data_IF_005916435738
#
_entry.id   IF_005916435738
#
_cell.length_a   1.000
_cell.length_b   1.000
_cell.length_c   1.000
_cell.angle_alpha   90.00
_cell.angle_beta   90.00
_cell.angle_gamma   90.00
#
_symmetry.space_group_name_H-M   'P 1'
#
loop_
_entity.id
_entity.type
_entity.pdbx_description
1 polymer ?
#
# COMPACT_ATOMS: atom_id res chain seq x y z
N UNK A 1 -13.86 4.85 -5.14
CA UNK A 1 -14.03 6.20 -4.50
C UNK A 1 -13.03 6.74 -4.79
N UNK A 2 -13.62 7.63 -5.49
CA UNK A 2 -12.39 9.23 -5.84
C UNK A 2 -11.16 8.93 -6.44
N UNK A 3 -11.15 7.78 -7.69
CA UNK A 3 -10.06 7.46 -8.47
C UNK A 3 -10.21 8.95 -9.56
N UNK A 4 -9.17 9.20 -9.99
CA UNK A 4 -8.90 10.54 -10.82
C UNK A 4 -7.31 10.07 -11.85
N UNK A 5 -7.26 10.31 -13.19
CA UNK A 5 -5.81 10.27 -13.51
C UNK A 5 -4.94 11.26 -12.84
N UNK A 6 -3.95 10.99 -13.10
CA UNK A 6 -2.48 12.18 -12.48
C UNK A 6 -1.89 12.16 -13.59
N UNK A 7 -1.75 13.81 -13.30
CA UNK A 7 -1.18 14.42 -14.87
C UNK A 7 0.33 14.11 -14.90
N UNK A 8 0.64 13.73 -16.36
CA UNK A 8 1.14 13.52 -17.20
C UNK A 8 2.30 15.16 -17.24
N UNK A 9 3.57 15.27 -16.87
CA UNK A 9 4.52 16.57 -16.69
C UNK A 9 5.33 16.53 -17.43
N UNK A 10 5.32 17.16 -18.49
CA UNK A 10 6.79 17.40 -19.36
C UNK A 10 7.47 18.67 -19.09
N UNK A 11 9.09 18.14 -18.79
CA UNK A 11 10.03 19.12 -17.88
C UNK A 11 10.93 19.46 -19.10
N UNK A 12 10.06 20.13 -20.25
CA UNK A 12 10.95 21.01 -21.23
C UNK A 12 12.31 21.46 -21.19
N UNK A 13 12.82 21.94 -20.04
CA UNK A 13 13.81 22.66 -20.08
C UNK A 13 14.91 21.83 -19.24
N UNK A 14 14.30 20.62 -18.66
CA UNK A 14 15.26 19.58 -17.91
C UNK A 14 15.75 18.61 -18.99
N UNK A 15 14.67 18.44 -20.27
CA UNK A 15 15.10 17.71 -21.77
C UNK A 15 15.93 18.60 -22.38
N UNK A 16 15.92 19.64 -22.56
CA UNK A 16 17.18 20.63 -23.36
C UNK A 16 18.47 20.39 -22.46
N UNK A 17 18.52 20.82 -21.00
CA UNK A 17 19.35 20.61 -20.70
C UNK A 17 20.12 18.78 -20.63
N UNK A 18 19.28 18.10 -20.74
CA UNK A 18 20.21 16.74 -20.92
C UNK A 18 20.01 16.21 -21.68
N UNK A 19 19.84 17.00 -23.04
CA UNK A 19 20.14 16.61 -24.56
C UNK A 19 19.15 15.62 -24.88
N UNK A 20 18.37 15.27 -23.83
CA UNK A 20 17.46 13.87 -24.67
C UNK A 20 15.73 14.87 -25.36
N UNK A 21 15.00 13.61 -26.00
CA UNK A 21 13.99 14.29 -26.68
C UNK A 21 12.65 14.82 -25.35
N UNK A 22 12.46 13.94 -24.21
CA UNK A 22 11.92 14.51 -23.47
C UNK A 22 11.55 13.58 -22.01
N UNK A 23 11.49 14.77 -21.53
CA UNK A 23 11.68 13.96 -19.83
C UNK A 23 10.07 14.30 -19.46
N UNK A 24 9.33 12.99 -18.71
CA UNK A 24 7.94 13.22 -18.44
C UNK A 24 8.05 12.49 -17.19
N UNK A 25 7.04 13.16 -16.09
CA UNK A 25 7.15 12.93 -15.02
C UNK A 25 5.41 12.14 -14.68
N UNK A 26 5.06 11.20 -14.24
CA UNK A 26 3.84 10.80 -13.81
C UNK A 26 3.82 11.38 -12.58
N UNK A 27 2.80 12.78 -12.03
CA UNK A 27 2.99 13.31 -11.11
C UNK A 27 1.61 12.64 -10.20
N UNK A 28 2.25 11.71 -9.26
CA UNK A 28 1.77 11.23 -8.14
C UNK A 28 1.30 11.82 -6.52
N UNK A 29 1.72 13.01 -6.46
CA UNK A 29 1.91 13.82 -5.69
C UNK A 29 0.57 14.34 -4.73
N UNK A 30 -0.53 14.06 -5.58
CA UNK A 30 -2.06 14.21 -5.15
C UNK A 30 -3.03 13.34 -4.82
N UNK A 31 -2.06 12.04 -5.65
CA UNK A 31 -3.10 10.67 -5.17
C UNK A 31 -3.81 10.49 -4.07
N UNK A 32 -4.53 10.57 -4.13
CA UNK A 32 -5.86 10.14 -2.93
C UNK A 32 -5.56 11.35 -1.53
N UNK A 33 -4.58 12.20 -1.75
CA UNK A 33 -4.31 13.29 -0.68
C UNK A 33 -3.26 12.47 0.01
N UNK A 34 -3.02 11.46 -0.44
CA UNK A 34 -1.50 10.48 0.21
C UNK A 34 -0.14 10.88 0.21
N UNK A 35 0.13 12.05 -0.88
CA UNK A 35 1.89 12.32 -1.81
C UNK A 35 2.25 10.94 -2.65
N UNK A 36 1.90 10.17 -2.57
CA UNK A 36 2.40 8.76 -3.21
C UNK A 36 1.72 8.07 -3.66
N UNK A 37 1.68 7.07 -4.66
CA UNK A 37 1.15 5.92 -5.51
C UNK A 37 1.62 4.33 -4.81
N UNK A 38 2.03 4.47 -3.83
CA UNK A 38 1.65 3.31 -2.70
C UNK A 38 0.26 2.69 -2.81
N UNK A 39 -0.42 3.12 -2.73
CA UNK A 39 -1.78 2.84 -1.79
C UNK A 39 -2.48 2.22 -3.50
N UNK A 40 -2.59 2.48 -4.19
CA UNK A 40 -2.67 1.72 -5.68
C UNK A 40 -2.68 0.46 -5.32
N UNK A 41 -1.01 -0.34 -5.68
CA UNK A 41 -0.79 -1.68 -5.02
C UNK A 41 -1.16 -2.02 -3.57
N UNK A 42 -1.33 -1.42 -2.67
CA UNK A 42 -1.62 -2.10 -1.28
C UNK A 42 -3.00 -2.04 -1.19
N UNK A 43 -4.11 -1.19 -1.71
CA UNK A 43 -5.58 -1.61 -1.92
C UNK A 43 -5.88 -2.97 -3.04
N UNK A 44 -5.05 -2.65 -4.16
CA UNK A 44 -5.46 -4.00 -4.76
C UNK A 44 -5.34 -5.20 -4.62
N UNK A 45 -3.59 -5.01 -3.96
CA UNK A 45 -3.65 -6.37 -3.18
C UNK A 45 -4.86 -6.98 -2.16
N UNK A 46 -4.97 -5.87 -1.06
CA UNK A 46 -6.00 -6.11 0.24
C UNK A 46 -7.54 -6.68 -0.60
N UNK A 47 -7.88 -5.81 -1.51
CA UNK A 47 -9.23 -5.99 -2.54
C UNK A 47 -9.20 -7.48 -3.03
N UNK A 48 -7.65 -8.39 -3.82
CA UNK A 48 -7.87 -9.58 -4.13
C UNK A 48 -7.83 -10.71 -3.27
N UNK A 49 -6.99 -9.91 -1.45
CA UNK A 49 -7.19 -11.15 -0.32
C UNK A 49 -8.72 -11.09 -0.47
N UNK A 50 -9.44 -10.43 -0.08
CA UNK A 50 -10.56 -10.35 0.87
C UNK A 50 -11.61 -11.09 -0.44
N UNK A 51 -11.31 -10.66 -2.22
CA UNK A 51 -11.80 -11.46 -3.62
C UNK A 51 -11.69 -13.04 -3.05
N UNK A 52 -10.45 -13.48 -2.37
CA UNK A 52 -9.80 -14.84 -2.35
C UNK A 52 -10.51 -15.26 -0.99
N UNK A 53 -11.13 -14.45 -0.17
CA UNK A 53 -11.61 -14.69 0.90
C UNK A 53 -13.01 -15.89 1.04
N UNK A 54 -13.72 -14.17 0.33
CA UNK A 54 -15.19 -14.32 0.33
C UNK A 54 -15.53 -14.92 -0.98
N UNK A 55 -14.57 -15.48 -2.11
CA UNK A 55 -15.19 -16.03 -3.33
C UNK A 55 -16.02 -14.97 -4.19
N UNK A 56 -15.18 -13.78 -4.39
CA UNK A 56 -15.49 -12.59 -5.46
C UNK A 56 -14.93 -12.52 -6.41
N UNK A 57 -15.59 -12.03 -7.45
CA UNK A 57 -14.69 -12.05 -8.89
C UNK A 57 -14.37 -10.34 -9.01
N UNK A 58 -13.10 -10.47 -9.18
CA UNK A 58 -12.18 -8.88 -8.76
C UNK A 58 -12.91 -8.23 -10.13
N UNK A 59 -13.17 -8.40 -11.54
CA UNK A 59 -13.54 -8.02 -12.19
C UNK A 59 -15.07 -7.08 -12.22
N UNK A 60 -15.55 -8.52 -11.63
CA UNK A 60 -17.46 -7.65 -11.50
C UNK A 60 -17.39 -6.64 -10.14
N UNK A 61 -16.43 -6.50 -9.16
CA UNK A 61 -16.34 -6.11 -8.20
C UNK A 61 -16.27 -4.29 -8.01
N UNK A 62 -18.11 -4.06 -7.47
CA UNK A 62 -17.57 -2.43 -7.03
C UNK A 62 -16.71 -2.26 -5.51
N UNK A 63 -16.57 -1.39 -5.19
CA UNK A 63 -15.87 -0.91 -3.67
C UNK A 63 -16.99 -1.03 -2.91
N UNK A 64 -18.57 -0.81 -2.97
CA UNK A 64 -19.25 -1.07 -2.03
C UNK A 64 -19.67 -2.81 -1.88
N UNK A 65 -19.55 -3.11 -3.20
CA UNK A 65 -19.93 -4.56 -3.09
C UNK A 65 -19.13 -5.39 -2.31
N UNK A 66 -17.61 -4.80 -2.75
CA UNK A 66 -16.73 -5.63 -1.53
C UNK A 66 -16.91 -5.15 0.03
N UNK A 67 -16.70 -4.40 -0.07
CA UNK A 67 -17.36 -3.50 1.61
C UNK A 67 -18.46 -4.41 2.19
N UNK A 68 -19.49 -4.22 1.76
CA UNK A 68 -21.06 -5.48 2.02
C UNK A 68 -20.70 -7.01 2.07
N UNK A 69 -19.43 -7.69 1.63
CA UNK A 69 -19.00 -8.65 2.05
C UNK A 69 -18.38 -9.22 2.85
N UNK A 70 -17.68 -7.84 3.36
CA UNK A 70 -16.77 -7.95 4.50
C UNK A 70 -17.97 -8.75 5.84
N UNK A 71 -17.98 -9.70 6.30
CA UNK A 71 -18.98 -10.32 7.27
C UNK A 71 -17.52 -10.34 8.89
N UNK A 72 -16.22 -10.17 8.72
CA UNK A 72 -15.60 -10.07 10.20
C UNK A 72 -14.38 -9.26 9.77
N UNK A 73 -14.36 -8.75 10.96
CA UNK A 73 -12.75 -7.53 11.35
C UNK A 73 -11.73 -8.27 11.12
N UNK A 74 -10.78 -7.91 9.96
CA UNK A 74 -9.84 -8.60 9.93
C UNK A 74 -8.52 -7.44 10.24
N UNK A 75 -7.49 -7.92 10.47
CA UNK A 75 -6.00 -7.08 9.79
C UNK A 75 -5.01 -7.08 9.19
N UNK A 76 -4.49 -6.15 8.84
CA UNK A 76 -3.72 -6.18 8.03
C UNK A 76 -2.24 -5.78 8.59
N UNK A 77 -0.96 -6.29 8.07
CA UNK A 77 0.33 -6.15 8.98
C UNK A 77 1.37 -6.16 7.86
N UNK A 78 2.04 -4.68 7.89
CA UNK A 78 2.90 -4.50 6.85
C UNK A 78 4.37 -3.83 7.60
N UNK A 79 5.27 -4.29 7.33
CA UNK A 79 6.71 -3.25 7.57
C UNK A 79 7.24 -2.48 6.11
N UNK A 80 7.58 -0.50 7.04
CA UNK A 80 7.64 -0.13 6.02
C UNK A 80 8.69 1.17 6.44
N UNK A 81 9.38 2.00 5.31
CA UNK A 81 9.76 2.91 6.22
C UNK A 81 8.69 4.16 5.66
N UNK A 82 7.40 4.00 5.05
CA UNK A 82 6.70 5.30 5.22
C UNK A 82 5.47 4.70 4.18
N UNK A 83 5.21 4.86 2.72
CA UNK A 83 4.72 4.98 1.97
C UNK A 83 3.80 3.94 1.42
N UNK A 84 4.29 2.72 1.97
CA UNK A 84 3.74 1.47 1.60
C UNK A 84 2.83 1.13 2.45
N UNK A 85 3.47 1.34 3.82
CA UNK A 85 2.16 1.18 5.36
C UNK A 85 1.63 2.55 5.26
N UNK A 86 1.33 3.30 4.84
CA UNK A 86 -0.06 4.36 4.62
C UNK A 86 -0.70 4.19 3.35
N UNK A 87 -0.04 3.00 2.73
CA UNK A 87 -0.97 2.40 1.35
C UNK A 87 -2.08 1.33 2.14
N UNK A 88 -1.66 0.91 2.85
CA UNK A 88 -1.86 0.10 3.83
C UNK A 88 -2.77 0.27 4.70
N UNK A 89 -2.72 1.57 4.93
CA UNK A 89 -3.78 2.12 7.08
C UNK A 89 -4.50 2.81 6.14
N UNK A 90 -4.61 2.98 4.67
CA UNK A 90 -5.28 3.84 4.36
C UNK A 90 -6.51 2.66 3.29
N UNK A 91 -6.10 1.91 2.66
CA UNK A 91 -6.91 0.75 2.08
C UNK A 91 -7.73 -0.09 3.43
N UNK A 92 -7.17 -0.16 4.42
CA UNK A 92 -7.68 -0.94 5.48
C UNK A 92 -8.94 0.01 6.25
N UNK A 93 -8.65 1.23 6.32
CA UNK A 93 -9.77 2.52 6.90
C UNK A 93 -10.79 2.25 5.85
N UNK A 94 -11.05 2.27 4.36
CA UNK A 94 -11.55 2.37 3.31
C UNK A 94 -12.64 1.48 3.67
N UNK A 95 -12.30 0.07 3.78
CA UNK A 95 -12.91 -1.39 4.17
C UNK A 95 -13.14 -1.66 5.47
N UNK A 96 -12.89 -1.02 6.51
CA UNK A 96 -13.61 -0.48 7.61
C UNK A 96 -12.88 -1.60 8.79
N UNK A 97 -11.50 -1.80 8.01
CA UNK A 97 -10.63 -3.07 8.98
C UNK A 97 -9.58 -2.50 9.81
N UNK A 98 -8.99 -2.99 10.00
CA UNK A 98 -7.64 -2.71 10.85
C UNK A 98 -6.56 -2.84 10.24
N UNK A 99 -5.28 -2.14 10.27
CA UNK A 99 -3.79 -2.03 10.06
C UNK A 99 -2.99 -1.74 11.27
N UNK A 100 -2.01 -2.83 11.09
CA UNK A 100 -0.65 -2.68 11.90
C UNK A 100 0.61 -2.87 10.97
N UNK A 101 1.17 -1.51 11.20
CA UNK A 101 2.39 -0.90 10.37
C UNK A 101 3.70 -0.93 11.58
N UNK A 102 4.39 -1.81 11.03
CA UNK A 102 5.93 -1.59 11.58
C UNK A 102 6.56 -0.95 11.03
N UNK A 103 7.45 -0.29 11.51
CA UNK A 103 8.50 0.41 11.08
C UNK A 103 9.86 -0.27 11.70
N UNK A 104 11.12 0.26 10.99
CA UNK A 104 12.34 -0.27 11.39
C UNK A 104 12.91 1.47 12.41
N UNK A 105 13.46 0.73 13.55
CA UNK A 105 14.78 1.83 14.10
C UNK A 105 15.28 3.16 13.12
N UNK A 106 14.80 4.29 13.94
CA UNK A 106 15.00 5.83 13.02
C UNK A 106 13.89 5.95 12.18
N UNK A 107 12.96 5.40 12.07
CA UNK A 107 11.90 6.34 11.01
C UNK A 107 11.64 7.15 11.55
N UNK A 108 11.28 8.35 10.54
CA UNK A 108 10.95 9.95 10.98
C UNK A 108 9.61 9.98 11.87
N UNK A 109 9.28 10.70 12.79
CA UNK A 109 8.26 11.00 13.70
C UNK A 109 6.93 11.30 12.60
N UNK A 110 7.20 12.06 11.64
CA UNK A 110 6.42 12.71 10.37
C UNK A 110 5.78 11.62 9.53
N UNK A 111 6.58 10.77 9.38
CA UNK A 111 6.12 8.87 8.70
C UNK A 111 5.50 7.78 10.15
N UNK A 112 5.81 8.02 11.06
CA UNK A 112 5.06 7.53 11.81
C UNK A 112 3.54 8.04 12.52
N UNK A 113 3.56 9.66 12.51
CA UNK A 113 2.38 10.41 12.66
C UNK A 113 1.27 10.34 11.23
N UNK A 114 2.19 10.21 10.05
CA UNK A 114 1.03 10.26 8.81
C UNK A 114 0.19 9.08 8.86
N UNK A 115 0.75 7.69 9.34
CA UNK A 115 0.45 5.98 9.70
C UNK A 115 -0.84 6.08 10.68
N UNK A 116 -0.59 7.12 11.74
CA UNK A 116 -1.18 7.16 12.76
C UNK A 116 -3.01 8.18 12.59
N UNK A 117 -2.65 9.12 11.76
CA UNK A 117 -3.58 9.74 11.29
C UNK A 117 -4.76 9.43 10.68
N UNK A 118 -4.18 7.76 9.83
CA UNK A 118 -5.10 7.30 8.98
C UNK A 118 -5.98 6.10 10.14
N UNK A 119 -5.66 6.09 10.97
CA UNK A 119 -6.71 5.02 12.29
C UNK A 119 -5.69 3.99 12.23
N UNK A 120 -4.66 3.95 11.92
CA UNK A 120 -3.36 2.26 11.88
C UNK A 120 -2.93 2.13 13.18
N UNK A 121 -2.44 1.35 13.46
CA UNK A 121 -1.50 0.97 14.92
C UNK A 121 -0.18 1.38 14.26
N UNK A 122 0.76 1.85 14.55
CA UNK A 122 2.00 2.21 14.28
C UNK A 122 3.21 2.17 15.11
N UNK A 123 4.06 1.13 14.83
CA UNK A 123 5.19 0.32 15.94
C UNK A 123 5.90 0.68 15.40
N UNK A 124 7.15 1.45 16.22
CA UNK A 124 8.72 1.61 15.57
C UNK A 124 9.48 0.66 16.40
N UNK A 125 9.97 -0.58 15.70
CA UNK A 125 10.93 -1.37 16.62
C UNK A 125 12.06 -0.76 16.72
N UNK A 126 13.20 -1.44 17.68
CA UNK A 126 14.52 -1.25 17.92
C UNK A 126 15.08 -2.22 16.58
N UNK A 127 14.13 -2.61 15.41
CA UNK A 127 15.33 -3.19 14.88
C UNK A 127 15.68 -2.33 13.45
N UNK A 128 16.50 -3.53 12.54
CA UNK A 128 16.76 -2.66 11.38
C UNK A 128 15.42 -3.47 10.29
N UNK A 129 15.23 -2.97 8.96
CA UNK A 129 14.50 -3.02 8.23
C UNK A 129 13.75 -4.83 7.88
N UNK A 130 15.13 -5.49 7.95
CA UNK A 130 14.55 -6.94 7.37
C UNK A 130 14.61 -8.02 8.67
N UNK A 131 15.18 -7.58 9.73
CA UNK A 131 14.31 -7.67 10.98
C UNK A 131 13.15 -7.43 11.87
N UNK A 132 12.84 -6.17 10.88
CA UNK A 132 11.29 -5.57 11.72
C UNK A 132 10.40 -6.73 10.86
N UNK A 133 10.81 -6.64 9.28
CA UNK A 133 9.72 -7.23 8.13
C UNK A 133 9.80 -9.06 9.37
N UNK A 134 10.85 -9.61 9.36
CA UNK A 134 10.11 -10.85 9.63
C UNK A 134 9.98 -11.46 11.13
N UNK A 135 9.97 -9.73 11.99
CA UNK A 135 9.20 -9.72 13.27
C UNK A 135 7.48 -9.47 13.01
N UNK A 136 7.69 -8.79 11.43
CA UNK A 136 5.93 -8.54 11.54
C UNK A 136 5.46 -9.97 11.13
N UNK A 137 6.01 -10.36 10.32
CA UNK A 137 5.80 -11.86 9.97
C UNK A 137 5.04 -13.23 11.06
N UNK A 138 6.32 -13.06 12.16
CA UNK A 138 6.06 -13.60 13.02
C UNK A 138 4.48 -13.28 13.85
N UNK A 139 4.57 -11.80 13.90
CA UNK A 139 3.66 -11.35 14.65
C UNK A 139 2.36 -11.66 14.27
N UNK A 140 2.40 -11.90 12.63
CA UNK A 140 0.84 -11.62 11.86
C UNK A 140 0.52 -13.33 12.17
N UNK A 141 1.42 -13.89 11.60
CA UNK A 141 0.93 -15.63 12.07
C UNK A 141 0.45 -15.62 13.23
N UNK A 142 1.44 -15.25 14.43
CA UNK A 142 0.59 -15.51 15.52
C UNK A 142 -0.84 -15.47 15.86
N UNK A 143 -0.59 -13.93 15.28
CA UNK A 143 -2.54 -13.23 15.79
C UNK A 143 -3.59 -13.65 14.87
N UNK A 144 -3.23 -14.68 13.45
CA UNK A 144 -4.32 -14.40 12.48
C UNK A 144 -4.21 -13.46 11.43
N UNK A 145 -3.44 -12.12 11.55
CA UNK A 145 -3.08 -11.24 10.92
C UNK A 145 -2.71 -11.67 9.33
N UNK A 146 -3.16 -10.80 8.10
CA UNK A 146 -2.97 -10.71 6.56
C UNK A 146 -1.83 -10.26 6.10
N UNK A 147 -0.53 -10.72 6.05
CA UNK A 147 0.82 -9.89 5.62
C UNK A 147 0.36 -9.20 4.52
N UNK A 148 0.55 -7.49 3.69
CA UNK A 148 0.69 -7.41 2.48
C UNK A 148 1.95 -6.57 2.77
N UNK A 149 2.94 -7.29 2.35
CA UNK A 149 3.83 -7.04 2.28
C UNK A 149 4.76 -6.70 0.91
N UNK A 150 5.70 -5.17 0.99
CA UNK A 150 5.39 -5.21 -1.01
C UNK A 150 7.15 -5.38 -1.30
N UNK A 151 7.73 -6.43 -0.72
CA UNK A 151 9.23 -7.16 -1.00
C UNK A 151 8.44 -8.56 -1.19
N UNK A 152 9.02 -8.80 -2.19
CA UNK A 152 8.67 -10.71 -2.52
C UNK A 152 10.22 -11.39 -1.57
N UNK A 153 9.88 -12.69 -1.72
CA UNK A 153 10.83 -13.35 -0.76
C UNK A 153 10.71 -14.97 -1.33
N UNK A 154 11.31 -16.04 -1.29
CA UNK A 154 10.84 -17.35 -1.47
C UNK A 154 9.39 -18.14 -0.90
N UNK A 155 8.55 -18.50 -1.51
CA UNK A 155 7.20 -18.62 -0.80
C UNK A 155 6.22 -17.32 -0.75
N UNK A 156 6.73 -16.35 -0.80
CA UNK A 156 6.00 -14.73 -0.77
C UNK A 156 6.09 -13.92 -1.83
N UNK A 157 5.33 -14.23 -2.77
CA UNK A 157 5.74 -13.94 -4.32
C UNK A 157 4.08 -13.91 -4.80
N UNK A 158 2.49 -13.91 -4.31
CA UNK A 158 1.77 -13.84 -4.71
C UNK A 158 1.18 -11.90 -4.51
N UNK A 159 1.03 -11.84 -3.31
CA UNK A 159 0.50 -10.40 -3.02
C UNK A 159 1.81 -9.28 -3.15
N UNK A 160 2.79 -9.68 -3.45
CA UNK A 160 3.82 -8.54 -4.14
C UNK A 160 3.78 -8.82 -5.69
N UNK A 161 3.61 -9.19 -6.11
CA UNK A 161 2.36 -9.47 -7.77
C UNK A 161 1.37 -8.71 -7.57
N UNK A 162 0.81 -8.84 -6.95
CA UNK A 162 -0.76 -8.12 -6.63
C UNK A 162 -0.27 -6.75 -6.48
N UNK A 163 0.27 -6.36 -5.96
CA UNK A 163 0.76 -4.91 -5.37
C UNK A 163 1.18 -3.98 -6.74
N UNK A 164 2.20 -4.87 -7.52
CA UNK A 164 2.97 -4.53 -8.64
C UNK A 164 1.84 -4.38 -9.86
N UNK A 165 0.64 -5.36 -10.15
CA UNK A 165 -0.59 -5.10 -10.75
C UNK A 165 -1.63 -3.80 -10.32
N UNK A 166 -1.47 -3.64 -9.08
CA UNK A 166 -2.60 -2.42 -8.80
C UNK A 166 -1.31 -1.01 -9.27
N UNK A 167 0.07 -1.17 -9.08
CA UNK A 167 0.65 -0.07 -9.99
C UNK A 167 0.28 -0.02 -11.38
N UNK A 168 0.01 -0.67 -12.11
CA UNK A 168 -0.07 -0.53 -13.63
C UNK A 168 -1.35 0.45 -13.82
N UNK A 169 -2.08 1.00 -12.67
CA UNK A 169 -3.27 2.07 -12.65
C UNK A 169 -2.52 3.32 -13.15
N UNK A 170 -0.89 3.57 -12.74
CA UNK A 170 0.18 4.46 -12.94
C UNK A 170 -0.61 4.90 -14.76
N UNK A 171 -0.35 3.83 -15.70
CA UNK A 171 -0.15 4.12 -16.84
C UNK A 171 -1.84 4.62 -17.70
N UNK A 172 -2.61 5.07 -16.66
CA UNK A 172 -3.42 5.18 -17.26
C UNK A 172 -3.74 7.07 -16.96
#
# INVERSE_FOLDING_TARGET
AGYQPTPLVALNELSALFGVQKILVKDESRRFGLNAFKMLGGSYAIARLLCEKYHLDINDLSFETLKSSIKEKMTFATTTDGNHGRGVAWAARQLGQNAVIYMPKGSAQERVDAILRLGAECIVTDMNYDDTVRFTMQTAQKNGWEVVQDTAWEGYTKIPTWIMQGYATLAD
#
